data_IF_868162392518
#
_entry.id   IF_868162392518
#
_cell.length_a   1.000
_cell.length_b   1.000
_cell.length_c   1.000
_cell.angle_alpha   90.00
_cell.angle_beta   90.00
_cell.angle_gamma   90.00
#
_symmetry.space_group_name_H-M   'P 1'
#
loop_
_entity.id
_entity.type
_entity.pdbx_description
1 polymer ?
#
# COMPACT_ATOMS: atom_id res chain seq x y z
N UNK A 1 5.73 5.14 2.76
CA UNK A 1 5.43 5.90 3.88
C UNK A 1 6.22 6.80 4.49
N UNK A 2 6.03 7.40 5.80
CA UNK A 2 7.15 7.52 7.02
C UNK A 2 8.78 6.71 6.69
N UNK A 3 8.25 5.68 6.74
CA UNK A 3 9.51 4.61 6.33
C UNK A 3 9.32 4.41 5.23
N UNK A 4 10.50 3.30 4.93
CA UNK A 4 10.66 2.68 3.63
C UNK A 4 10.25 1.87 3.27
N UNK A 5 8.46 1.82 3.81
CA UNK A 5 7.69 1.00 3.54
C UNK A 5 6.79 1.37 2.11
N UNK A 6 6.33 0.60 0.94
CA UNK A 6 6.02 1.16 -0.30
C UNK A 6 4.78 -0.12 -0.07
N UNK A 7 2.90 0.35 -0.21
CA UNK A 7 1.82 -0.83 -0.48
C UNK A 7 1.40 -0.40 -1.97
N UNK A 8 1.03 -1.22 -2.74
CA UNK A 8 0.39 -1.25 -3.59
C UNK A 8 -0.72 -1.81 -3.98
N UNK A 9 -1.75 -1.49 -4.39
CA UNK A 9 -3.04 -2.33 -4.35
C UNK A 9 -4.26 -1.11 -5.07
N UNK A 10 -5.43 -1.98 -4.91
CA UNK A 10 -6.32 -0.92 -5.78
C UNK A 10 -7.22 -0.07 -4.41
N UNK A 11 -7.43 1.23 -5.08
CA UNK A 11 -7.42 1.80 -4.19
C UNK A 11 -9.35 2.13 -3.96
N UNK A 12 -9.99 1.76 -3.11
CA UNK A 12 -11.91 1.56 -2.98
C UNK A 12 -12.31 2.78 -1.93
N UNK A 13 -11.61 3.12 -1.73
CA UNK A 13 -12.07 4.53 -0.75
C UNK A 13 -10.61 5.64 0.17
N UNK A 14 -10.86 6.43 0.15
CA UNK A 14 -9.97 7.75 0.62
C UNK A 14 -10.74 8.50 1.68
N UNK A 15 -11.04 8.30 2.74
CA UNK A 15 -11.53 8.80 3.97
C UNK A 15 -10.61 9.27 4.74
N UNK A 16 -10.59 9.86 6.03
CA UNK A 16 -9.54 9.82 7.05
C UNK A 16 -8.75 8.44 7.72
N UNK A 17 -9.26 7.20 6.88
CA UNK A 17 -8.39 5.70 6.28
C UNK A 17 -8.23 5.55 5.08
N UNK A 18 -7.48 5.22 4.47
CA UNK A 18 -7.46 4.83 3.30
C UNK A 18 -7.71 3.50 2.66
N UNK A 19 -8.44 3.28 2.06
CA UNK A 19 -9.02 1.38 1.89
C UNK A 19 -8.65 0.79 0.84
N UNK A 20 -7.32 -0.34 0.85
CA UNK A 20 -6.93 -0.92 -0.13
C UNK A 20 -6.76 -2.54 -0.35
N UNK A 21 -7.80 -2.71 -1.68
CA UNK A 21 -7.86 -4.42 -2.06
C UNK A 21 -6.37 -4.73 -2.35
N UNK A 22 -5.61 -6.19 -1.70
CA UNK A 22 -4.45 -6.56 -1.96
C UNK A 22 -3.19 -5.36 -2.05
N UNK A 23 -2.80 -5.67 -0.52
CA UNK A 23 -1.50 -4.78 -0.54
C UNK A 23 -0.39 -5.81 -0.57
N UNK A 24 0.73 -5.20 -1.14
CA UNK A 24 2.24 -5.76 -1.03
C UNK A 24 3.10 -4.81 -0.21
N UNK A 25 3.94 -5.24 0.80
CA UNK A 25 5.14 -4.66 1.72
C UNK A 25 6.65 -4.81 0.76
N UNK A 26 7.18 -3.85 0.59
CA UNK A 26 8.64 -3.93 -0.47
C UNK A 26 9.25 -3.20 1.26
N UNK A 27 9.99 -3.77 1.56
CA UNK A 27 11.36 -3.76 3.00
C UNK A 27 12.65 -3.33 2.12
N UNK A 28 13.62 -2.25 2.79
CA UNK A 28 14.62 -2.28 2.51
C UNK A 28 15.26 -3.63 2.53
N UNK A 29 15.24 -4.39 3.44
CA UNK A 29 15.77 -5.92 3.76
C UNK A 29 15.32 -6.89 2.86
N UNK A 30 14.48 -6.55 2.04
CA UNK A 30 13.74 -7.82 1.02
C UNK A 30 12.45 -7.50 0.38
N UNK A 31 11.56 -8.17 0.01
CA UNK A 31 10.27 -8.52 -0.68
C UNK A 31 9.61 -8.96 0.54
N UNK A 32 8.66 -8.90 1.38
CA UNK A 32 7.99 -8.97 2.03
C UNK A 32 6.08 -9.18 1.91
N UNK A 33 6.00 -10.07 0.62
CA UNK A 33 4.30 -10.33 0.43
C UNK A 33 3.79 -10.81 1.08
N UNK A 34 3.10 -10.33 1.46
CA UNK A 34 1.65 -10.57 2.05
C UNK A 34 0.18 -9.97 2.39
N UNK A 35 -0.16 -11.14 1.30
CA UNK A 35 -1.64 -10.52 0.39
C UNK A 35 -2.79 -10.70 1.63
N UNK A 36 -3.12 -9.37 1.71
CA UNK A 36 -4.43 -9.09 2.48
C UNK A 36 -5.86 -8.36 1.77
N UNK A 37 -6.97 -9.38 1.70
CA UNK A 37 -8.01 -8.88 0.91
C UNK A 37 -8.21 -7.49 1.21
N UNK A 38 -8.58 -6.94 2.19
CA UNK A 38 -8.83 -5.56 2.41
C UNK A 38 -8.17 -4.94 3.27
N UNK A 39 -7.25 -3.60 3.28
CA UNK A 39 -7.13 -3.14 4.73
C UNK A 39 -7.54 -1.77 4.91
N UNK A 40 -7.31 -0.94 5.88
CA UNK A 40 -7.72 0.11 6.36
C UNK A 40 -6.13 0.62 6.98
N UNK A 41 -6.20 1.98 6.19
CA UNK A 41 -5.04 2.61 5.92
C UNK A 41 -4.79 4.17 7.09
N UNK A 42 -3.63 4.22 7.91
CA UNK A 42 -3.83 5.31 8.50
C UNK A 42 -3.57 6.94 7.55
N UNK A 43 -4.10 7.66 7.10
CA UNK A 43 -3.37 8.58 6.34
C UNK A 43 -2.78 9.47 6.31
N UNK A 44 -2.66 9.72 7.85
CA UNK A 44 -0.75 10.13 8.85
C UNK A 44 0.22 9.75 8.13
N UNK A 45 0.28 8.61 8.04
CA UNK A 45 1.16 7.96 7.24
C UNK A 45 1.53 7.20 5.65
N UNK A 46 0.63 8.05 4.98
CA UNK A 46 1.02 8.35 3.69
C UNK A 46 1.62 9.40 3.52
N UNK A 47 2.84 8.90 2.59
CA UNK A 47 3.47 10.38 2.55
C UNK A 47 2.86 10.50 0.50
N UNK A 48 2.23 9.77 -0.07
CA UNK A 48 2.14 10.36 -1.44
C UNK A 48 1.47 9.00 -1.88
N UNK A 49 0.45 9.17 -3.26
CA UNK A 49 -0.34 8.41 -4.18
C UNK A 49 -0.11 8.47 -5.26
N UNK A 50 0.03 7.19 -5.76
CA UNK A 50 0.40 7.36 -7.01
C UNK A 50 -0.56 6.03 -8.08
N UNK A 51 -0.97 7.28 -8.44
CA UNK A 51 -2.21 6.34 -9.37
C UNK A 51 -1.53 5.46 -10.57
N UNK A 52 -2.02 4.37 -11.01
CA UNK A 52 -1.75 3.76 -12.00
C UNK A 52 -0.30 3.14 -12.14
N UNK A 53 -0.10 2.92 -10.53
CA UNK A 53 1.16 2.11 -9.97
C UNK A 53 1.54 0.19 -10.66
N UNK A 54 2.40 0.29 -11.56
CA UNK A 54 2.52 -0.65 -12.07
C UNK A 54 2.81 -1.91 -10.67
N UNK A 55 1.77 -2.65 -10.06
CA UNK A 55 2.23 -3.70 -9.07
C UNK A 55 3.03 -4.54 -9.72
N UNK A 56 4.04 -4.90 -8.52
CA UNK A 56 4.98 -6.22 -8.52
C UNK A 56 4.67 -7.13 -9.73
N UNK A 57 5.07 -6.87 -10.81
CA UNK A 57 5.03 -8.05 -11.76
C UNK A 57 5.12 -9.63 -10.96
N UNK A 58 5.00 -10.70 -10.89
CA UNK A 58 4.68 -11.99 -9.92
C UNK A 58 5.91 -12.54 -10.47
#
# INVERSE_FOLDING_TARGET
MKTDKEIVGTLLGFDDFVSILSSFEITPEGRRITKLDQILLNGNNITMLIPGGEGPEV
#
